data_IF_909355665992
#
_entry.id   IF_909355665992
#
_cell.length_a   1.000
_cell.length_b   1.000
_cell.length_c   1.000
_cell.angle_alpha   90.00
_cell.angle_beta   90.00
_cell.angle_gamma   90.00
#
_symmetry.space_group_name_H-M   'P 1'
#
loop_
_entity.id
_entity.type
_entity.pdbx_description
1 polymer ?
#
# COMPACT_ATOMS: atom_id res chain seq x y z
N UNK A 1 3.43 -12.89 -15.73
CA UNK A 1 3.75 -11.21 -15.15
C UNK A 1 2.80 -10.57 -14.83
N UNK A 2 3.13 -10.06 -13.33
CA UNK A 2 1.85 -9.62 -12.59
C UNK A 2 1.83 -8.52 -12.99
N UNK A 3 0.61 -8.22 -13.26
CA UNK A 3 -0.49 -7.03 -13.64
C UNK A 3 0.02 -5.62 -12.63
N UNK A 4 0.47 -4.74 -13.38
CA UNK A 4 0.99 -3.81 -12.28
C UNK A 4 2.34 -4.26 -11.79
N UNK A 5 3.76 -2.83 -12.27
CA UNK A 5 4.90 -3.62 -11.80
C UNK A 5 4.76 -3.14 -10.52
N UNK A 6 6.29 -2.97 -9.19
CA UNK A 6 6.29 -3.02 -7.92
C UNK A 6 5.96 -1.37 -7.71
N UNK A 7 5.24 -0.86 -6.51
CA UNK A 7 5.53 0.27 -6.48
C UNK A 7 6.82 0.87 -6.51
N UNK A 8 7.02 2.09 -6.69
CA UNK A 8 8.44 2.56 -7.05
C UNK A 8 9.14 2.73 -5.68
N UNK A 9 10.10 2.84 -5.16
CA UNK A 9 10.85 3.32 -3.66
C UNK A 9 10.58 4.74 -3.72
N UNK A 10 10.28 5.66 -4.02
CA UNK A 10 10.08 7.34 -3.80
C UNK A 10 8.44 7.09 -3.33
N UNK A 11 7.89 6.58 -4.59
CA UNK A 11 5.99 6.37 -3.86
C UNK A 11 6.14 5.52 -2.42
N UNK A 12 6.82 4.46 -1.93
CA UNK A 12 7.29 3.96 -0.79
C UNK A 12 7.61 4.80 -0.06
N UNK A 13 8.42 5.67 -0.20
CA UNK A 13 9.13 6.51 0.88
C UNK A 13 7.65 7.43 1.67
N UNK A 14 7.34 7.92 0.60
CA UNK A 14 6.26 9.31 0.61
C UNK A 14 4.74 8.15 1.50
N UNK A 15 4.44 7.30 0.77
CA UNK A 15 3.24 6.72 1.61
C UNK A 15 3.91 6.34 3.23
N UNK A 16 4.48 5.89 3.36
CA UNK A 16 5.25 5.11 4.74
C UNK A 16 5.33 6.44 6.28
N UNK A 17 6.01 7.43 4.91
CA UNK A 17 6.16 8.96 5.61
C UNK A 17 4.62 9.10 6.20
N UNK A 18 3.46 8.91 5.42
CA UNK A 18 2.39 9.26 5.78
C UNK A 18 1.52 8.18 6.64
N UNK A 19 1.65 7.59 6.23
CA UNK A 19 1.24 6.39 7.07
C UNK A 19 1.68 6.46 9.13
N UNK A 20 2.83 7.00 8.76
CA UNK A 20 3.62 7.23 9.97
C UNK A 20 3.34 5.87 11.44
N UNK A 21 4.14 4.81 10.78
CA UNK A 21 4.32 3.87 11.37
C UNK A 21 5.05 3.24 12.44
N UNK A 22 4.82 3.18 13.81
CA UNK A 22 5.58 3.27 15.18
C UNK A 22 6.06 1.36 15.43
N UNK A 23 7.00 1.13 16.04
CA UNK A 23 7.37 0.00 16.18
C UNK A 23 6.63 -1.64 16.52
N UNK A 24 5.21 -0.81 17.52
CA UNK A 24 4.64 -1.79 17.80
C UNK A 24 3.19 -2.24 17.45
N UNK A 25 3.29 -0.91 16.35
CA UNK A 25 2.16 -1.32 15.44
C UNK A 25 1.63 -2.62 14.44
N UNK A 26 0.57 -2.91 14.13
CA UNK A 26 0.28 -3.59 13.21
C UNK A 26 0.15 -3.17 11.92
N UNK A 27 0.83 -3.11 11.12
CA UNK A 27 0.54 -2.66 9.74
C UNK A 27 -0.08 -3.72 8.23
N UNK A 28 -0.84 -3.30 7.77
CA UNK A 28 -1.69 -4.19 6.95
C UNK A 28 -0.99 -3.59 5.14
N UNK A 29 -0.44 -4.52 4.70
CA UNK A 29 -0.12 -4.66 3.27
C UNK A 29 -1.47 -4.55 2.28
N UNK A 30 -2.18 -4.32 2.24
CA UNK A 30 -3.69 -4.72 1.29
C UNK A 30 -3.60 -4.69 -0.44
N UNK A 31 -3.46 -5.61 -1.29
CA UNK A 31 -3.00 -5.89 -2.55
C UNK A 31 -1.66 -5.50 -2.43
N UNK A 32 -1.18 -6.27 -1.53
CA UNK A 32 0.52 -6.36 -1.72
C UNK A 32 1.45 -6.78 -2.70
N UNK A 33 0.75 -7.06 -4.46
CA UNK A 33 1.43 -7.88 -4.82
C UNK A 33 2.64 -8.18 -4.91
N UNK A 34 3.78 -7.53 -5.39
CA UNK A 34 5.76 -8.46 -4.66
C UNK A 34 5.78 -8.36 -3.92
N UNK A 35 5.32 -7.21 -2.77
CA UNK A 35 5.57 -7.28 -1.32
C UNK A 35 6.45 -6.31 -1.29
N UNK A 36 6.78 -5.55 -2.25
CA UNK A 36 7.50 -3.92 -1.49
C UNK A 36 7.19 -3.08 -0.98
N UNK A 37 5.82 -2.98 -0.92
CA UNK A 37 5.39 -2.01 0.58
C UNK A 37 5.84 -2.57 1.91
N UNK A 38 5.75 -3.72 2.07
CA UNK A 38 6.10 -4.60 3.29
C UNK A 38 7.31 -5.22 3.61
N UNK A 39 8.20 -5.38 2.73
CA UNK A 39 9.19 -5.21 2.94
C UNK A 39 10.26 -3.71 3.29
N UNK A 40 9.34 -2.93 2.75
CA UNK A 40 9.96 -1.62 3.49
C UNK A 40 9.51 -1.62 4.85
N UNK A 41 8.32 -1.45 4.77
CA UNK A 41 7.89 -1.40 6.49
C UNK A 41 8.29 -2.16 7.10
N UNK A 42 9.04 -3.21 6.97
CA UNK A 42 9.47 -3.94 8.35
C UNK A 42 10.55 -3.70 8.72
N UNK A 43 11.52 -2.13 8.10
CA UNK A 43 12.37 -1.34 8.92
C UNK A 43 11.43 -0.88 9.90
N UNK A 44 10.52 -0.72 9.67
CA UNK A 44 9.25 0.11 10.73
C UNK A 44 8.95 -0.33 11.94
N UNK A 45 8.38 -1.25 11.21
CA UNK A 45 7.69 -2.36 12.63
C UNK A 45 7.64 -3.69 12.29
N UNK A 46 7.43 -5.14 13.60
CA UNK A 46 8.08 -6.40 13.09
C UNK A 46 6.61 -7.36 13.07
N UNK A 47 5.37 -6.32 12.36
CA UNK A 47 4.08 -6.96 12.99
C UNK A 47 3.41 -6.88 11.58
N UNK A 48 3.70 -7.33 10.36
CA UNK A 48 3.41 -7.25 8.95
C UNK A 48 2.26 -8.37 8.64
N UNK A 49 0.93 -7.42 8.24
CA UNK A 49 0.25 -8.53 7.40
C UNK A 49 -0.06 -8.18 6.21
N UNK A 50 0.12 -8.91 5.24
CA UNK A 50 0.50 -9.12 3.96
C UNK A 50 -0.68 -9.47 3.02
N UNK A 51 -1.39 -8.80 2.07
CA UNK A 51 -2.64 -9.94 1.28
C UNK A 51 -2.54 -9.59 0.37
N UNK A 52 -2.88 -10.17 -1.09
CA UNK A 52 -3.38 -10.31 -2.32
C UNK A 52 -4.34 -11.47 -2.71
N UNK A 53 -5.30 -10.86 -3.68
CA UNK A 53 -5.75 -11.85 -4.08
C UNK A 53 -5.38 -13.16 -5.59
N UNK A 54 -4.43 -12.36 -5.94
CA UNK A 54 -3.66 -13.45 -6.84
C UNK A 54 -2.99 -14.19 -6.10
N UNK A 55 -2.51 -15.15 -6.50
CA UNK A 55 -1.77 -16.93 -6.71
C UNK A 55 -0.54 -16.49 -6.91
N UNK A 56 -0.24 -15.64 -8.16
CA UNK A 56 1.17 -15.46 -8.70
C UNK A 56 1.47 -14.18 -7.92
N UNK A 57 1.23 -13.43 -7.58
CA UNK A 57 1.04 -12.20 -6.57
C UNK A 57 2.08 -12.68 -5.42
N UNK A 58 1.26 -13.47 -4.65
CA UNK A 58 1.77 -14.53 -3.46
C UNK A 58 2.76 -15.29 -3.61
N UNK A 59 3.09 -15.82 -4.69
CA UNK A 59 4.16 -17.17 -5.04
C UNK A 59 5.39 -15.74 -4.67
N UNK A 60 5.33 -14.97 -5.41
CA UNK A 60 6.17 -13.42 -6.02
C UNK A 60 6.55 -13.07 -4.72
N UNK A 61 5.82 -12.46 -3.82
CA UNK A 61 5.88 -11.64 -2.33
C UNK A 61 6.63 -12.76 -1.23
N UNK A 62 6.39 -14.34 -1.65
CA UNK A 62 7.12 -15.18 -0.60
C UNK A 62 7.94 -14.89 -0.67
N UNK A 63 8.90 -15.61 -2.19
CA UNK A 63 10.43 -15.39 -2.72
C UNK A 63 10.89 -13.96 -1.91
N UNK A 64 10.70 -12.76 -2.67
CA UNK A 64 10.78 -11.62 -2.35
C UNK A 64 11.26 -11.48 -0.49
N UNK A 65 10.29 -11.74 0.48
CA UNK A 65 9.96 -11.79 1.73
C UNK A 65 12.02 -12.78 2.15
N UNK A 66 11.43 -14.20 1.58
CA UNK A 66 12.63 -15.07 1.71
C UNK A 66 14.09 -14.27 1.21
N UNK A 67 14.26 -13.53 -0.03
CA UNK A 67 15.19 -13.03 -0.42
C UNK A 67 15.97 -11.99 0.45
N UNK A 68 15.00 -10.66 0.94
CA UNK A 68 14.65 -9.63 1.87
C UNK A 68 15.45 -10.65 3.13
N UNK A 69 15.28 -11.59 3.79
CA UNK A 69 15.23 -12.14 5.09
C UNK A 69 13.89 -11.66 5.48
N UNK A 70 12.57 -10.86 5.65
CA UNK A 70 11.74 -10.47 6.21
C UNK A 70 10.73 -11.63 6.19
N UNK A 71 10.87 -12.79 5.86
CA UNK A 71 9.34 -13.94 6.04
C UNK A 71 8.88 -14.06 7.60
N UNK A 72 9.55 -14.02 8.15
CA UNK A 72 9.07 -14.31 9.86
C UNK A 72 8.50 -13.24 11.07
N UNK A 73 8.40 -11.93 9.58
CA UNK A 73 8.08 -10.96 9.87
C UNK A 73 6.61 -10.36 9.39
N UNK A 74 6.40 -11.19 8.31
CA UNK A 74 5.16 -11.17 7.07
C UNK A 74 4.32 -12.60 7.57
N UNK A 75 2.92 -11.83 8.45
CA UNK A 75 1.78 -13.14 7.43
C UNK A 75 1.40 -12.81 5.95
N UNK A 76 1.48 -13.76 5.57
CA UNK A 76 1.31 -13.57 3.77
C UNK A 76 -0.22 -13.93 3.66
N UNK A 77 -1.20 -13.41 3.19
CA UNK A 77 -2.70 -13.93 3.05
C UNK A 77 -3.11 -13.98 1.67
N UNK A 78 -3.60 -15.07 1.13
CA UNK A 78 -4.10 -15.31 -0.05
C UNK A 78 -5.91 -15.09 0.00
N UNK A 79 -6.33 -14.11 -0.72
CA UNK A 79 -7.81 -13.43 -0.77
C UNK A 79 -7.93 -12.47 -1.25
N UNK A 80 -9.39 -11.93 -0.99
CA UNK A 80 -9.56 -10.61 -0.67
C UNK A 80 -9.64 -10.14 0.89
N UNK A 81 -9.32 -8.82 0.70
CA UNK A 81 -9.18 -8.50 1.67
C UNK A 81 -9.48 -8.76 3.23
N UNK A 82 -10.98 -7.53 2.77
CA UNK A 82 -12.12 -7.95 3.90
C UNK A 82 -11.94 -9.33 4.42
N UNK A 83 -12.69 -10.45 3.94
CA UNK A 83 -12.56 -11.45 3.95
C UNK A 83 -11.54 -12.17 5.13
N UNK A 84 -10.40 -12.42 4.06
CA UNK A 84 -9.16 -13.13 4.93
C UNK A 84 -8.74 -12.13 6.62
N UNK A 85 -8.85 -10.68 6.54
CA UNK A 85 -8.80 -10.21 6.97
C UNK A 85 -9.50 -10.43 8.52
N UNK A 86 -10.75 -10.94 8.66
CA UNK A 86 -11.60 -10.42 9.49
C UNK A 86 -11.08 -11.13 11.13
N UNK A 87 -10.03 -11.90 10.90
CA UNK A 87 -9.39 -12.70 12.51
C UNK A 87 -8.51 -11.51 12.65
N UNK A 88 -8.09 -10.66 12.22
CA UNK A 88 -6.98 -9.67 12.39
C UNK A 88 -7.95 -8.61 12.52
N UNK A 89 -9.00 -8.14 12.68
CA UNK A 89 -9.43 -6.98 12.60
C UNK A 89 -9.28 -5.46 14.07
N UNK A 90 -8.96 -6.31 14.71
CA UNK A 90 -8.85 -5.48 16.00
C UNK A 90 -7.20 -5.51 16.38
N UNK A 91 -6.06 -5.86 15.73
CA UNK A 91 -5.06 -5.93 15.71
C UNK A 91 -4.55 -4.75 14.23
N UNK A 92 -4.94 -4.56 13.37
CA UNK A 92 -4.59 -3.52 12.52
C UNK A 92 -4.74 -2.30 12.69
N UNK A 93 -3.48 -1.71 12.80
CA UNK A 93 -3.26 -0.24 13.08
C UNK A 93 -3.12 0.52 12.43
N UNK A 94 -2.83 0.26 11.09
CA UNK A 94 -2.07 1.07 9.99
C UNK A 94 -2.15 0.41 8.52
N UNK A 95 -2.92 0.58 7.62
CA UNK A 95 -2.83 -0.13 6.40
C UNK A 95 -2.15 0.93 4.53
N UNK A 96 -2.06 -0.10 4.41
CA UNK A 96 -1.57 0.46 2.41
C UNK A 96 -2.42 0.50 1.91
N UNK A 97 -3.37 0.52 0.66
CA UNK A 97 -4.04 -0.26 -0.16
C UNK A 97 -3.70 0.21 -1.25
N UNK A 98 -3.04 -0.75 -1.96
CA UNK A 98 -2.38 -0.80 -3.61
C UNK A 98 -3.42 -1.55 -4.40
N UNK A 99 -4.85 -2.03 -3.82
CA UNK A 99 -5.28 -3.06 -5.01
C UNK A 99 -7.18 -1.94 -4.27
N UNK A 100 -7.22 -1.32 -5.52
CA UNK A 100 -8.75 -0.11 -5.57
C UNK A 100 -9.34 -1.04 -6.04
N UNK A 101 -9.78 -2.08 -6.46
CA UNK A 101 -11.22 -2.92 -6.66
C UNK A 101 -12.39 -2.77 -5.92
N UNK A 102 -12.38 -3.15 -4.74
CA UNK A 102 -12.95 -2.79 -4.02
C UNK A 102 -12.74 -2.15 -2.80
N UNK A 103 -11.81 -0.83 -2.67
CA UNK A 103 -11.51 0.27 -1.93
C UNK A 103 -12.35 0.66 -0.88
N UNK A 104 -14.05 0.72 -1.18
CA UNK A 104 -14.79 1.13 0.02
C UNK A 104 -14.94 -0.08 0.93
N UNK A 105 -15.30 -1.40 0.24
CA UNK A 105 -15.49 -2.45 1.68
C UNK A 105 -13.96 -2.16 2.18
N UNK A 106 -13.06 -2.19 1.60
CA UNK A 106 -11.83 -2.41 2.11
C UNK A 106 -11.63 -1.08 3.44
N UNK A 107 -11.54 0.37 3.30
CA UNK A 107 -12.14 1.35 4.40
C UNK A 107 -13.05 0.90 5.26
N UNK A 108 -14.61 0.66 4.75
CA UNK A 108 -15.28 0.26 5.59
C UNK A 108 -14.93 -0.63 6.82
N UNK A 109 -14.15 -1.95 6.32
CA UNK A 109 -13.52 -2.39 7.52
C UNK A 109 -12.06 -2.16 8.37
N UNK A 110 -11.57 -1.21 7.46
CA UNK A 110 -10.22 -1.05 8.12
C UNK A 110 -10.84 0.59 9.69
N UNK A 111 -12.21 1.15 9.03
CA UNK A 111 -12.16 2.70 10.20
C UNK A 111 -12.80 2.38 11.34
N UNK A 112 -13.22 1.32 11.61
CA UNK A 112 -13.17 1.00 13.19
C UNK A 112 -12.46 0.63 13.96
N UNK A 113 -10.91 0.10 13.66
CA UNK A 113 -9.86 -0.05 14.19
C UNK A 113 -8.63 0.67 13.84
N UNK A 114 -8.71 0.90 12.62
CA UNK A 114 -7.07 1.34 11.69
C UNK A 114 -7.37 3.30 12.34
N UNK A 115 -5.82 3.18 12.98
CA UNK A 115 -5.96 4.62 13.03
C UNK A 115 -5.53 5.58 12.16
N UNK A 116 -4.96 5.04 10.77
CA UNK A 116 -4.48 5.55 9.68
C UNK A 116 -4.10 4.61 8.44
N UNK A 117 -4.59 5.22 7.00
CA UNK A 117 -4.03 4.39 6.02
C UNK A 117 -4.31 4.84 5.06
N UNK A 118 -3.24 4.83 3.73
CA UNK A 118 -2.59 5.28 2.50
C UNK A 118 -3.28 4.55 1.68
N UNK A 119 -4.22 5.03 0.65
CA UNK A 119 -4.76 4.27 -0.72
C UNK A 119 -4.09 5.23 -1.68
N UNK A 120 -3.48 4.30 -2.61
CA UNK A 120 -2.57 3.97 -3.47
C UNK A 120 -3.48 4.07 -4.81
N UNK A 121 -3.86 5.21 -5.98
CA UNK A 121 -4.39 5.14 -7.02
C UNK A 121 -3.82 5.59 -8.35
N UNK A 122 -3.82 4.88 -9.33
CA UNK A 122 -3.97 5.43 -10.88
C UNK A 122 -4.37 6.00 -11.77
N UNK A 123 -5.69 5.95 -11.20
CA UNK A 123 -6.63 6.81 -12.06
C UNK A 123 -7.45 7.84 -11.19
N UNK A 124 -7.94 8.93 -12.24
CA UNK A 124 -7.90 9.86 -11.09
C UNK A 124 -9.58 9.70 -10.48
N UNK A 125 -10.51 8.96 -11.48
CA UNK A 125 -12.03 8.60 -11.75
C UNK A 125 -12.02 7.79 -9.68
N UNK A 126 -11.12 6.84 -9.53
CA UNK A 126 -10.86 5.72 -8.20
C UNK A 126 -10.35 7.26 -7.50
N UNK A 127 -9.47 7.73 -7.61
CA UNK A 127 -9.08 8.74 -6.72
C UNK A 127 -10.01 9.78 -6.42
N UNK A 128 -10.90 10.26 -7.41
CA UNK A 128 -12.01 11.54 -6.62
C UNK A 128 -13.11 10.79 -5.67
N UNK A 129 -13.52 9.13 -6.26
CA UNK A 129 -14.67 8.50 -5.38
C UNK A 129 -13.92 8.25 -4.40
N UNK A 130 -12.22 8.04 -4.01
CA UNK A 130 -12.70 7.45 -2.94
C UNK A 130 -12.17 8.63 -2.33
N UNK A 131 -11.70 10.19 -2.45
CA UNK A 131 -11.94 11.59 -1.89
C UNK A 131 -13.59 11.54 -1.37
N UNK A 132 -14.31 11.72 -2.10
CA UNK A 132 -15.70 11.79 -1.79
C UNK A 132 -16.37 10.76 -0.58
N UNK A 133 -15.93 9.80 -0.68
CA UNK A 133 -16.20 8.75 -0.32
C UNK A 133 -15.68 9.11 1.82
N UNK A 134 -14.67 9.20 1.47
CA UNK A 134 -14.15 9.64 2.84
C UNK A 134 -14.34 10.83 3.32
N UNK A 135 -14.37 12.03 2.61
CA UNK A 135 -15.10 13.02 3.33
C UNK A 135 -16.78 12.43 3.98
N UNK A 136 -17.54 11.98 2.66
CA UNK A 136 -18.82 11.71 3.52
C UNK A 136 -18.53 11.07 4.93
N UNK A 137 -17.94 10.26 5.10
CA UNK A 137 -17.56 9.35 6.31
C UNK A 137 -16.71 10.24 7.35
N UNK A 138 -16.37 11.13 7.22
CA UNK A 138 -15.41 12.37 7.61
C UNK A 138 -13.79 11.71 8.52
N UNK A 139 -12.96 10.93 7.64
CA UNK A 139 -12.06 10.22 7.82
C UNK A 139 -11.14 11.03 6.35
N UNK A 140 -11.56 11.55 5.48
CA UNK A 140 -10.54 12.40 4.48
C UNK A 140 -9.69 13.04 5.57
N UNK A 141 -8.22 12.89 5.19
CA UNK A 141 -7.22 13.90 5.68
C UNK A 141 -6.36 14.66 5.00
N UNK A 142 -5.96 13.83 3.43
CA UNK A 142 -5.44 14.76 2.37
C UNK A 142 -5.38 13.93 1.44
N UNK A 143 -4.99 14.46 0.03
CA UNK A 143 -4.60 13.75 -1.20
C UNK A 143 -3.52 14.21 -1.63
N UNK A 144 -2.79 13.57 -2.25
CA UNK A 144 -1.52 13.88 -3.21
C UNK A 144 -1.89 13.37 -4.45
N UNK A 145 -1.32 14.39 -5.07
CA UNK A 145 -0.55 13.68 -6.49
C UNK A 145 0.67 13.81 -7.25
N UNK A 146 1.35 12.52 -6.96
CA UNK A 146 2.81 12.33 -6.79
C UNK A 146 3.38 12.03 -8.16
N UNK A 147 3.90 12.60 -8.54
CA UNK A 147 4.91 12.69 -10.28
C UNK A 147 6.68 12.87 -9.63
N UNK A 148 7.08 11.72 -10.48
CA UNK A 148 8.45 11.51 -10.16
C UNK A 148 8.95 11.10 -11.98
N UNK A 149 9.95 11.97 -12.12
CA UNK A 149 10.77 11.68 -13.24
C UNK A 149 12.45 11.37 -12.89
N UNK A 150 12.86 10.39 -13.26
CA UNK A 150 14.07 9.91 -13.32
C UNK A 150 15.07 9.94 -13.87
N UNK A 151 16.51 10.70 -14.18
CA UNK A 151 17.50 11.03 -14.16
C UNK A 151 18.02 10.04 -15.23
N UNK A 152 18.62 9.72 -16.07
CA UNK A 152 19.30 8.98 -16.77
C UNK A 152 20.31 9.21 -17.87
N UNK A 153 21.46 8.69 -18.01
CA UNK A 153 22.74 9.36 -19.10
C UNK A 153 22.22 9.33 -20.43
N UNK A 154 22.26 10.16 -21.37
CA UNK A 154 21.96 9.85 -22.64
C UNK A 154 22.71 10.65 -23.37
N UNK A 155 23.71 10.27 -24.30
CA UNK A 155 24.92 10.86 -25.31
C UNK A 155 25.40 11.79 -24.46
N UNK A 156 26.27 11.27 -23.71
CA UNK A 156 26.75 12.48 -22.27
C UNK A 156 26.23 13.34 -21.55
N UNK A 157 24.82 13.28 -21.41
CA UNK A 157 23.70 14.52 -21.32
C UNK A 157 22.70 13.91 -20.26
N UNK A 158 22.01 14.35 -19.43
CA UNK A 158 21.32 13.87 -18.64
C UNK A 158 20.22 14.59 -19.23
N UNK A 159 19.15 12.95 -19.49
CA UNK A 159 17.64 13.01 -19.53
C UNK A 159 16.80 12.68 -18.61
N UNK A 160 15.36 12.55 -18.74
CA UNK A 160 14.68 12.78 -17.66
C UNK A 160 13.56 11.89 -17.98
N UNK A 161 12.92 10.30 -17.47
CA UNK A 161 12.01 9.43 -17.80
C UNK A 161 10.79 9.67 -16.80
N UNK A 162 10.07 10.01 -16.82
CA UNK A 162 8.78 10.58 -16.14
C UNK A 162 8.48 9.04 -15.91
N UNK A 163 7.79 8.53 -14.46
CA UNK A 163 6.90 7.44 -14.07
C UNK A 163 5.64 7.99 -14.44
N UNK A 164 4.60 7.09 -14.12
CA UNK A 164 3.06 7.21 -14.31
C UNK A 164 2.99 8.06 -12.82
N UNK A 165 1.88 9.40 -13.18
CA UNK A 165 1.20 9.84 -11.74
C UNK A 165 1.14 8.60 -10.50
N UNK A 166 1.01 8.87 -9.74
CA UNK A 166 0.12 8.23 -8.59
C UNK A 166 -0.59 8.95 -7.70
N UNK A 167 -2.12 8.73 -7.27
CA UNK A 167 -2.67 9.76 -6.85
C UNK A 167 -2.57 8.91 -4.99
N UNK A 168 -2.61 9.52 -3.93
CA UNK A 168 -2.03 9.01 -2.68
C UNK A 168 -3.59 9.76 -1.76
N UNK A 169 -4.43 8.80 -1.34
CA UNK A 169 -5.30 9.54 -0.43
C UNK A 169 -5.42 8.94 0.82
N UNK A 170 -5.38 9.72 1.96
CA UNK A 170 -5.10 9.59 3.18
C UNK A 170 -5.86 9.53 4.24
N UNK A 171 -6.48 8.42 4.52
CA UNK A 171 -7.37 8.17 5.60
C UNK A 171 -7.16 8.19 7.21
N UNK A 172 -7.53 8.91 8.42
CA UNK A 172 -7.19 9.14 9.36
C UNK A 172 -8.76 8.97 10.06
N UNK A 173 -8.53 7.57 11.23
CA UNK A 173 -9.93 7.75 11.91
C UNK A 173 -9.94 8.08 13.93
#
# INVERSE_FOLDING_TARGET
MVSGGPTKAEIIAIALDKLQISSDETFADIGCGTGSVSIAASKKTKKIIAVDQRPDSIETAKQNFSDAGVSALVTLLLGEAPDVLEAYENAIEKAFIGGTKNFRRTIDFLVPHCRRFVLNAARLEVTADAIGYMQKIGIFKEALLVNIAKGHELENLTAFTPYNPVFMVVGSC
#
